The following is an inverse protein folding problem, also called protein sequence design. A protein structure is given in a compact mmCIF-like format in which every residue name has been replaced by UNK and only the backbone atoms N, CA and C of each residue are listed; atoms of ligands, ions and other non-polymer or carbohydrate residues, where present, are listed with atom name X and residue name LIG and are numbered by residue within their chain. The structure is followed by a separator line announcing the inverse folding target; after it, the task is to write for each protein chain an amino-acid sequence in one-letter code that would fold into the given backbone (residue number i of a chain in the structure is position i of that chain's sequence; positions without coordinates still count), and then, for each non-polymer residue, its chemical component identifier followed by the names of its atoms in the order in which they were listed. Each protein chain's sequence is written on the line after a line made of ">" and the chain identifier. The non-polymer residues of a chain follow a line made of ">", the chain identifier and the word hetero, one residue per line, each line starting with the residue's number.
data_IF_091014758875
#
_entry.id   IF_091014758875
#
_cell.length_a   1.000
_cell.length_b   1.000
_cell.length_c   1.000
_cell.angle_alpha   90.00
_cell.angle_beta   90.00
_cell.angle_gamma   90.00
#
_symmetry.space_group_name_H-M   'P 1'
#
loop_
_entity.id
_entity.type
_entity.pdbx_description
1 polymer ?
#
# COMPACT_ATOMS: atom_id res chain seq x y z
N UNK A 1 -25.55 4.85 -0.98
CA UNK A 1 -24.40 4.40 -0.45
C UNK A 1 -24.60 3.06 -0.25
N UNK A 2 -23.48 1.99 -0.37
CA UNK A 2 -23.32 1.09 0.23
C UNK A 2 -22.58 1.03 1.10
N UNK A 3 -23.79 0.19 2.30
CA UNK A 3 -23.10 0.33 3.70
C UNK A 3 -22.21 -0.59 4.01
N UNK A 4 -20.56 0.42 4.22
CA UNK A 4 -19.74 -0.53 4.68
C UNK A 4 -19.96 -1.30 6.32
N UNK A 5 -19.62 -2.66 5.88
CA UNK A 5 -19.42 -3.90 6.82
C UNK A 5 -18.71 -3.30 8.46
N UNK A 6 -19.36 -2.79 9.74
CA UNK A 6 -18.41 -2.18 10.05
C UNK A 6 -18.43 -3.51 10.91
N UNK A 7 -16.87 -3.53 11.42
CA UNK A 7 -16.29 -4.84 13.28
C UNK A 7 -17.40 -4.36 13.84
N UNK A 8 -17.70 -5.68 14.49
CA UNK A 8 -18.60 -5.25 15.75
C UNK A 8 -17.48 -4.97 16.37
N UNK A 9 -16.07 -5.01 16.91
CA UNK A 9 -15.42 -4.77 17.39
C UNK A 9 -14.49 -3.81 17.62
N UNK A 10 -14.50 -2.83 16.56
CA UNK A 10 -13.51 -1.75 15.83
C UNK A 10 -14.42 -0.90 15.02
N UNK A 11 -14.86 0.47 15.23
CA UNK A 11 -15.15 1.46 14.66
C UNK A 11 -14.40 2.36 13.59
N UNK A 12 -13.68 0.97 12.70
CA UNK A 12 -12.64 0.89 11.79
C UNK A 12 -13.22 0.52 10.55
N UNK A 13 -12.19 1.14 9.65
CA UNK A 13 -12.95 0.57 7.96
C UNK A 13 -12.32 -1.06 7.84
N UNK A 14 -13.10 -1.38 7.13
CA UNK A 14 -12.68 -2.74 6.50
C UNK A 14 -11.41 -2.25 5.63
N UNK A 15 -10.79 -3.61 5.54
CA UNK A 15 -9.73 -3.63 4.43
C UNK A 15 -9.51 -5.02 3.69
N UNK A 16 -9.83 -4.90 2.17
CA UNK A 16 -9.76 -6.31 1.68
C UNK A 16 -8.33 -5.92 0.55
N UNK A 17 -7.75 -7.41 1.10
CA UNK A 17 -6.23 -7.11 0.73
C UNK A 17 -6.35 -8.38 -0.54
N UNK A 18 -5.75 -8.62 -1.63
CA UNK A 18 -6.05 -9.26 -2.65
C UNK A 18 -4.60 -9.47 -3.61
N UNK A 19 -4.21 -11.07 -3.34
CA UNK A 19 -2.94 -11.09 -4.27
C UNK A 19 -3.01 -11.31 -5.72
N UNK A 20 -2.34 -10.49 -6.56
CA UNK A 20 -2.89 -10.62 -7.66
C UNK A 20 -2.65 -11.70 -8.53
N UNK A 21 -1.35 -12.07 -8.06
CA UNK A 21 -0.67 -13.63 -8.69
C UNK A 21 -0.11 -13.71 -7.31
N UNK A 22 -0.19 -15.12 -7.61
CA UNK A 22 0.93 -16.27 -6.28
C UNK A 22 2.31 -16.36 -6.83
N UNK A 23 2.83 -15.89 -6.06
CA UNK A 23 4.24 -16.17 -5.88
C UNK A 23 4.60 -18.17 -6.24
N UNK A 24 3.89 -18.92 -5.41
CA UNK A 24 3.88 -20.44 -5.28
C UNK A 24 3.35 -21.23 -6.69
N UNK A 25 2.00 -20.52 -7.00
CA UNK A 25 1.30 -21.30 -7.91
C UNK A 25 1.19 -20.62 -8.93
N UNK A 26 2.07 -19.90 -9.36
CA UNK A 26 1.80 -19.08 -10.59
C UNK A 26 0.17 -18.56 -11.16
N UNK A 27 -0.93 -18.68 -10.17
CA UNK A 27 -2.32 -19.00 -10.53
C UNK A 27 -2.37 -17.04 -10.40
N UNK A 28 -3.23 -16.62 -11.75
CA UNK A 28 -3.47 -15.23 -11.47
C UNK A 28 -5.32 -14.88 -10.56
N UNK A 29 -5.37 -14.40 -9.42
CA UNK A 29 -6.62 -14.28 -9.01
C UNK A 29 -7.51 -13.11 -9.95
N UNK A 30 -8.90 -13.25 -9.66
CA UNK A 30 -10.02 -12.58 -10.59
C UNK A 30 -9.69 -11.34 -9.78
N UNK A 31 -9.07 -10.14 -10.84
CA UNK A 31 -9.13 -8.88 -10.28
C UNK A 31 -10.33 -8.06 -9.86
N UNK A 32 -11.75 -8.94 -10.70
CA UNK A 32 -13.43 -8.43 -10.37
C UNK A 32 -13.27 -8.59 -9.00
N UNK A 33 -12.98 -9.57 -8.09
CA UNK A 33 -13.18 -9.14 -6.82
C UNK A 33 -12.68 -7.91 -6.12
N UNK A 34 -11.71 -7.11 -6.31
CA UNK A 34 -11.39 -5.88 -6.06
C UNK A 34 -12.63 -4.70 -6.37
N UNK A 35 -13.28 -4.79 -7.19
CA UNK A 35 -15.11 -3.88 -7.98
C UNK A 35 -15.94 -4.66 -7.02
N UNK A 36 -16.06 -5.71 -6.70
CA UNK A 36 -16.79 -6.39 -5.75
C UNK A 36 -16.52 -6.17 -4.41
N UNK A 37 -15.63 -5.97 -3.92
CA UNK A 37 -15.36 -5.62 -2.20
C UNK A 37 -15.32 -4.22 -2.32
N UNK A 38 -15.11 -3.31 -3.32
CA UNK A 38 -15.42 -2.30 -3.13
C UNK A 38 -17.10 -1.38 -3.35
N UNK A 39 -17.77 -2.17 -3.76
CA UNK A 39 -18.78 -2.14 -4.13
C UNK A 39 -19.92 -2.26 -2.65
N UNK A 40 -19.03 -3.33 -2.00
CA UNK A 40 -19.71 -3.72 -0.26
C UNK A 40 -19.00 -2.52 0.48
N UNK A 41 -17.88 -1.88 -0.07
CA UNK A 41 -17.77 -0.48 0.93
C UNK A 41 -16.75 -0.93 1.65
N UNK A 42 -15.75 -1.78 1.45
CA UNK A 42 -13.89 -2.02 1.69
C UNK A 42 -13.38 -1.07 1.11
N UNK A 43 -12.10 -0.59 1.87
CA UNK A 43 -10.89 -0.41 0.77
C UNK A 43 -10.14 -1.31 0.74
N UNK A 44 -9.91 -1.22 -0.63
CA UNK A 44 -9.38 -2.54 -1.44
C UNK A 44 -7.27 -1.84 -1.44
N UNK A 45 -6.62 -3.50 -1.60
CA UNK A 45 -5.54 -3.33 -1.82
C UNK A 45 -5.06 -4.27 -2.53
N UNK A 46 -4.19 -4.10 -3.76
CA UNK A 46 -4.13 -4.75 -4.68
C UNK A 46 -2.22 -5.31 -3.89
N UNK A 47 -2.25 -6.39 -4.12
CA UNK A 47 -0.22 -7.02 -4.37
C UNK A 47 -0.12 -7.17 -5.13
N UNK A 48 0.10 -6.32 -6.42
CA UNK A 48 0.90 -6.81 -7.60
C UNK A 48 2.38 -7.04 -7.99
N UNK A 49 2.97 -7.47 -6.69
CA UNK A 49 4.49 -7.89 -6.73
C UNK A 49 5.11 -8.81 -8.23
N UNK A 50 4.06 -9.80 -7.87
CA UNK A 50 4.29 -10.70 -9.01
C UNK A 50 3.29 -10.44 -10.40
N UNK A 51 2.15 -9.68 -10.30
CA UNK A 51 1.63 -9.25 -11.21
C UNK A 51 2.20 -8.62 -12.27
N UNK A 52 2.50 -7.38 -11.82
CA UNK A 52 2.91 -5.99 -12.86
C UNK A 52 3.97 -6.52 -13.75
N UNK A 53 4.79 -7.62 -13.38
CA UNK A 53 5.81 -7.80 -14.21
C UNK A 53 5.04 -8.64 -15.77
N UNK A 54 3.83 -9.04 -15.76
CA UNK A 54 3.69 -9.72 -16.65
C UNK A 54 2.07 -9.47 -16.96
N UNK A 55 1.74 -8.48 -16.22
CA UNK A 55 0.14 -7.99 -16.57
C UNK A 55 -0.22 -6.80 -16.74
N UNK A 56 -0.61 -6.36 -17.94
CA UNK A 56 -1.39 -4.67 -17.75
C UNK A 56 -2.10 -4.86 -16.91
N UNK A 57 -2.19 -3.30 -15.80
CA UNK A 57 -2.99 -3.21 -14.84
C UNK A 57 -3.34 -1.54 -14.86
N UNK A 58 -4.60 -1.40 -15.01
CA UNK A 58 -5.48 0.15 -15.15
C UNK A 58 -6.29 -0.45 -14.11
N UNK A 59 -5.36 1.08 -13.32
CA UNK A 59 -5.91 1.54 -12.30
C UNK A 59 -7.50 2.76 -12.42
N UNK A 60 -7.77 2.91 -13.99
CA UNK A 60 -8.73 3.80 -14.38
C UNK A 60 -9.94 2.55 -14.35
N UNK A 61 -9.87 1.30 -15.11
CA UNK A 61 -10.86 0.34 -15.04
C UNK A 61 -10.80 -0.42 -13.79
N UNK A 62 -10.01 -0.19 -13.15
CA UNK A 62 -10.14 -1.13 -11.89
C UNK A 62 -9.74 -0.01 -10.81
N UNK A 63 -10.13 0.79 -10.18
CA UNK A 63 -9.52 1.82 -9.42
C UNK A 63 -9.37 0.78 -7.87
N UNK A 64 -8.53 0.44 -7.46
CA UNK A 64 -8.16 0.53 -6.12
C UNK A 64 -7.56 1.02 -4.92
N UNK A 65 -7.73 1.04 -3.79
CA UNK A 65 -7.76 1.99 -3.24
C UNK A 65 -5.77 1.98 -2.92
N UNK A 66 -5.08 0.69 -2.65
CA UNK A 66 -3.53 0.67 -2.46
C UNK A 66 -3.56 0.08 -3.56
N UNK A 67 -2.12 -0.08 -4.00
CA UNK A 67 -0.95 -0.83 -4.48
C UNK A 67 0.31 -1.20 -4.79
N UNK A 68 0.17 -2.37 -4.16
CA UNK A 68 2.53 -2.78 -4.27
C UNK A 68 3.00 -3.07 -5.45
N UNK A 69 3.91 -2.73 -5.61
CA UNK A 69 4.59 -3.19 -6.97
C UNK A 69 5.85 -3.45 -6.36
N UNK A 70 6.94 -4.56 -7.18
CA UNK A 70 8.33 -5.05 -6.59
C UNK A 70 9.02 -4.66 -7.55
N UNK A 71 9.97 -3.53 -7.39
CA UNK A 71 10.40 -3.17 -9.09
C UNK A 71 11.75 -4.53 -9.67
N UNK A 72 12.11 -5.29 -8.28
CA UNK A 72 13.29 -6.53 -8.82
C UNK A 72 12.52 -7.50 -9.57
N UNK A 73 11.27 -7.49 -9.71
CA UNK A 73 10.19 -8.88 -10.62
C UNK A 73 10.57 -8.36 -12.22
N UNK A 74 10.21 -6.70 -12.34
CA UNK A 74 9.99 -6.10 -13.25
C UNK A 74 11.43 -6.03 -14.28
N UNK A 75 12.49 -5.99 -13.07
CA UNK A 75 13.84 -5.05 -13.79
C UNK A 75 15.02 -5.86 -13.19
N UNK A 76 14.73 -6.68 -12.18
CA UNK A 76 15.90 -7.51 -11.80
C UNK A 76 16.64 -7.05 -11.05
N UNK A 77 17.78 -7.50 -10.65
CA UNK A 77 18.51 -6.40 -9.31
C UNK A 77 18.84 -5.74 -9.50
N UNK A 78 18.62 -4.41 -8.44
CA UNK A 78 18.36 -4.73 -7.22
C UNK A 78 17.41 -4.59 -6.80
N UNK A 79 17.34 -6.41 -5.36
CA UNK A 79 16.19 -6.56 -4.84
C UNK A 79 16.01 -5.30 -3.53
N UNK A 80 14.58 -5.09 -3.25
CA UNK A 80 14.31 -3.80 -2.17
C UNK A 80 13.89 -2.86 -2.45
N UNK A 81 13.36 -2.98 -3.61
CA UNK A 81 13.13 -1.62 -4.28
C UNK A 81 11.68 -1.74 -5.11
N UNK A 82 10.83 -0.88 -4.41
CA UNK A 82 9.44 -1.15 -4.79
C UNK A 82 8.27 0.15 -4.66
N UNK A 83 7.34 0.37 -5.29
CA UNK A 83 6.38 1.63 -4.99
C UNK A 83 5.09 1.23 -4.11
N UNK A 84 4.33 1.92 -3.56
CA UNK A 84 2.98 1.97 -3.30
C UNK A 84 2.57 3.09 -3.98
N UNK A 85 1.40 2.72 -4.93
CA UNK A 85 0.68 3.58 -5.28
C UNK A 85 -0.36 3.54 -4.71
N UNK A 86 -0.96 4.86 -4.39
CA UNK A 86 -1.96 4.98 -2.92
C UNK A 86 -2.98 6.07 -2.90
N UNK A 87 -4.46 5.99 -2.81
CA UNK A 87 -5.12 7.31 -3.15
C UNK A 87 -4.66 8.02 -1.39
N UNK A 88 -4.47 9.16 -1.98
CA UNK A 88 -4.71 10.15 -0.66
C UNK A 88 -5.65 9.77 0.57
N UNK A 89 -6.82 9.96 -0.17
CA UNK A 89 -7.99 9.19 1.27
C UNK A 89 -7.77 7.88 1.53
N UNK A 90 -6.81 7.04 1.09
CA UNK A 90 -6.49 5.90 1.66
C UNK A 90 -5.49 5.85 3.11
N UNK A 91 -4.47 7.12 2.43
CA UNK A 91 -3.14 6.85 3.06
C UNK A 91 -3.79 7.49 4.31
N UNK A 92 -4.98 8.09 4.71
CA UNK A 92 -5.66 8.51 5.62
C UNK A 92 -5.50 8.31 6.85
N UNK A 93 -6.53 6.79 6.40
CA UNK A 93 -6.60 6.10 7.22
C UNK A 93 -5.45 5.13 7.66
N UNK A 94 -4.69 5.33 7.26
CA UNK A 94 -3.54 4.26 7.92
C UNK A 94 -2.81 5.15 9.27
N UNK A 95 -2.17 4.34 10.12
CA UNK A 95 -1.51 5.16 11.01
C UNK A 95 -0.54 4.46 11.95
N UNK A 96 0.66 4.64 11.37
CA UNK A 96 1.83 4.28 11.71
C UNK A 96 1.68 4.26 13.41
N UNK A 97 2.27 3.21 14.01
CA UNK A 97 2.60 3.27 14.96
C UNK A 97 3.69 3.75 15.61
N UNK A 98 5.15 3.79 14.71
CA UNK A 98 6.27 4.19 14.71
C UNK A 98 6.67 4.62 13.64
N UNK A 99 7.73 5.86 13.99
CA UNK A 99 8.67 6.67 13.30
C UNK A 99 9.50 6.07 12.34
N UNK A 100 9.95 6.45 11.10
CA UNK A 100 11.32 6.34 10.57
C UNK A 100 12.16 8.01 9.83
N UNK A 101 13.16 7.76 9.36
CA UNK A 101 13.81 8.54 8.89
C UNK A 101 13.09 9.08 7.64
N UNK A 102 12.97 10.24 7.32
CA UNK A 102 12.31 10.65 6.23
C UNK A 102 10.70 10.86 6.50
N UNK A 103 9.99 10.27 7.89
CA UNK A 103 9.15 9.69 7.72
C UNK A 103 8.23 11.09 9.09
N UNK A 104 9.14 12.02 9.49
CA UNK A 104 9.07 12.89 10.84
C UNK A 104 9.94 14.18 10.75
N UNK A 105 9.19 15.19 10.71
CA UNK A 105 9.70 16.74 11.38
C UNK A 105 10.51 16.97 12.32
N UNK A 106 10.65 16.07 13.37
CA UNK A 106 10.66 16.36 14.62
C UNK A 106 10.65 14.91 15.56
N UNK A 107 12.13 14.73 16.39
CA UNK A 107 11.96 13.72 17.35
C UNK A 107 12.79 14.29 18.55
N UNK A 108 11.90 14.08 19.63
CA UNK A 108 12.17 14.38 20.80
C UNK A 108 13.27 13.32 21.61
N UNK A 109 14.44 13.90 21.79
CA UNK A 109 15.44 13.34 22.55
C UNK A 109 16.34 13.65 24.29
N UNK A 110 15.95 13.39 25.24
CA UNK A 110 15.05 11.99 25.37
C UNK A 110 13.36 12.33 25.43
N UNK A 111 13.04 11.21 24.73
CA UNK A 111 11.44 11.00 24.87
C UNK A 111 10.81 10.04 24.00
N UNK A 112 9.79 9.83 23.87
CA UNK A 112 9.10 9.00 22.88
C UNK A 112 8.06 9.77 21.66
N UNK A 113 7.97 11.40 22.07
CA UNK A 113 7.28 11.58 20.99
C UNK A 113 8.31 12.52 19.69
N UNK A 114 7.20 12.00 18.66
CA UNK A 114 7.39 13.05 17.47
C UNK A 114 6.51 13.65 16.75
N UNK A 115 7.12 14.20 15.87
CA UNK A 115 5.77 14.70 15.14
C UNK A 115 6.35 14.27 13.75
N UNK A 116 4.89 13.59 13.03
CA UNK A 116 5.16 13.29 11.78
C UNK A 116 5.56 13.95 10.76
N UNK A 117 5.56 13.94 9.01
CA UNK A 117 6.22 14.77 8.50
C UNK A 117 4.18 15.52 8.21
N UNK A 118 4.35 16.65 7.21
CA UNK A 118 2.96 17.50 7.44
C UNK A 118 2.50 16.84 6.39
N UNK A 119 2.89 16.31 4.86
CA UNK A 119 2.38 15.61 4.00
C UNK A 119 1.92 14.11 4.47
N UNK A 120 0.93 13.84 3.46
CA UNK A 120 0.78 12.37 4.30
C UNK A 120 1.73 11.60 3.09
N UNK A 121 2.12 11.79 2.41
CA UNK A 121 2.70 11.13 1.18
C UNK A 121 4.09 10.29 1.62
N UNK A 122 4.67 11.81 2.56
CA UNK A 122 5.91 11.62 3.10
C UNK A 122 6.08 10.97 4.48
N UNK A 123 5.05 10.62 5.11
CA UNK A 123 5.05 9.45 6.47
C UNK A 123 4.94 8.25 5.67
N UNK A 124 5.43 7.91 4.39
CA UNK A 124 5.16 6.60 4.05
C UNK A 124 5.97 6.46 2.89
N UNK A 125 6.92 7.36 2.77
CA UNK A 125 8.44 7.39 2.33
C UNK A 125 9.45 6.51 2.84
N UNK A 126 10.21 5.53 1.82
CA UNK A 126 10.93 4.40 2.75
C UNK A 126 12.72 5.39 2.90
N UNK A 127 13.12 5.02 3.60
CA UNK A 127 14.18 6.07 4.17
C UNK A 127 14.91 5.76 2.91
N UNK A 128 15.72 7.12 2.29
CA UNK A 128 17.11 7.04 1.54
C UNK A 128 17.69 6.08 1.57
N UNK A 129 17.79 4.82 0.98
CA UNK A 129 19.06 4.49 0.19
C UNK A 129 20.06 5.36 -0.67
N UNK A 130 20.65 5.84 -0.55
CA UNK A 130 21.70 6.26 -1.69
C UNK A 130 21.91 5.28 -2.84
N UNK A 131 21.29 6.03 -4.02
CA UNK A 131 21.67 5.03 -5.06
C UNK A 131 22.75 4.60 -5.53
N UNK A 132 24.00 5.03 -4.98
CA UNK A 132 25.09 4.82 -5.05
C UNK A 132 25.79 3.48 -4.37
N UNK A 133 25.28 3.09 -3.75
CA UNK A 133 25.19 1.60 -3.11
C UNK A 133 24.59 0.43 -3.42
N UNK A 134 24.22 0.69 -4.51
CA UNK A 134 23.26 -0.26 -5.26
C UNK A 134 24.17 -0.67 -6.52
#
# INVERSE_FOLDING_TARGET
>A
MAHRPKSPFIDSPCLFALTGLSNVTNSKNPLSFISHASSLGYYTFLDAAALAPSSRISLRAMPVDGMAVSFYKMFGFPTGVGCLVAKKSFLRQLKRPWFAGGTVDVVQVPGAGFTAAQEIYEQFEVPFLPLTQL
#
